data_IF_864740115765
#
_entry.id   IF_864740115765
#
_cell.length_a   1.000
_cell.length_b   1.000
_cell.length_c   1.000
_cell.angle_alpha   90.00
_cell.angle_beta   90.00
_cell.angle_gamma   90.00
#
_symmetry.space_group_name_H-M   'P 1'
#
loop_
_entity.id
_entity.type
_entity.pdbx_description
1 polymer ?
#
# COMPACT_ATOMS: atom_id res chain seq x y z
N UNK A 1 -22.36 -1.47 -7.66
CA UNK A 1 -23.73 -0.79 -7.77
C UNK A 1 -24.55 -0.90 -6.51
N UNK A 2 -25.84 0.31 -6.53
CA UNK A 2 -26.48 0.47 -5.00
C UNK A 2 -27.56 -0.67 -4.75
N UNK A 3 -27.62 -0.90 -3.68
CA UNK A 3 -28.73 -2.20 -3.59
C UNK A 3 -30.30 -1.65 -3.80
N UNK A 4 -30.55 -0.92 -4.39
CA UNK A 4 -31.72 -0.39 -4.59
C UNK A 4 -31.82 -0.60 -6.54
N UNK A 5 -31.17 -0.65 -7.36
CA UNK A 5 -30.73 -1.46 -8.04
C UNK A 5 -30.74 -3.23 -8.25
N UNK A 6 -29.59 -3.80 -7.23
CA UNK A 6 -29.66 -4.70 -7.46
C UNK A 6 -31.06 -5.24 -6.87
N UNK A 7 -32.08 -4.80 -6.44
CA UNK A 7 -33.56 -5.41 -5.52
C UNK A 7 -34.23 -5.31 -6.93
N UNK A 8 -34.21 -4.11 -7.58
CA UNK A 8 -35.16 -3.95 -8.87
C UNK A 8 -34.57 -4.82 -10.11
N UNK A 9 -33.04 -4.97 -10.52
CA UNK A 9 -32.80 -5.93 -11.15
C UNK A 9 -33.16 -7.62 -11.21
N UNK A 10 -33.07 -8.24 -10.30
CA UNK A 10 -33.21 -9.13 -9.34
C UNK A 10 -34.59 -9.91 -9.56
N UNK A 11 -35.52 -8.53 -9.12
CA UNK A 11 -36.80 -8.79 -8.54
C UNK A 11 -37.52 -9.05 -10.50
N UNK A 12 -36.70 -8.18 -11.30
CA UNK A 12 -37.15 -8.18 -12.71
C UNK A 12 -36.56 -9.49 -13.24
N UNK A 13 -35.74 -9.77 -13.22
CA UNK A 13 -34.78 -10.83 -13.64
C UNK A 13 -35.79 -12.66 -12.98
N UNK A 14 -36.26 -12.38 -12.11
CA UNK A 14 -37.13 -13.58 -11.58
C UNK A 14 -38.73 -13.54 -11.67
N UNK A 15 -39.01 -12.74 -12.42
CA UNK A 15 -40.21 -12.43 -12.88
C UNK A 15 -41.56 -11.82 -11.91
N UNK A 16 -40.74 -11.05 -11.09
CA UNK A 16 -41.64 -11.08 -10.35
C UNK A 16 -42.22 -9.31 -9.68
N UNK A 17 -43.15 -9.13 -9.48
CA UNK A 17 -43.95 -7.91 -9.07
C UNK A 17 -43.53 -6.81 -8.14
N UNK A 18 -43.83 -5.82 -8.21
CA UNK A 18 -43.39 -5.29 -6.29
C UNK A 18 -44.53 -5.77 -5.60
N UNK A 19 -45.26 -5.88 -5.56
CA UNK A 19 -46.80 -6.20 -5.04
C UNK A 19 -46.45 -7.62 -5.04
N UNK A 20 -45.86 -8.76 -5.49
CA UNK A 20 -45.11 -9.84 -5.24
C UNK A 20 -44.31 -9.69 -3.62
N UNK A 21 -43.17 -8.61 -3.58
CA UNK A 21 -42.64 -9.24 -2.84
C UNK A 21 -42.65 -8.31 -1.52
N UNK A 22 -44.14 -7.34 -2.09
CA UNK A 22 -44.61 -6.92 -0.88
C UNK A 22 -45.32 -7.55 0.08
N UNK A 23 -45.82 -8.86 -0.94
CA UNK A 23 -46.70 -9.97 0.54
C UNK A 23 -45.93 -10.87 0.93
N UNK A 24 -44.88 -11.26 0.12
CA UNK A 24 -43.71 -12.10 0.83
C UNK A 24 -43.18 -11.61 1.83
N UNK A 25 -42.99 -10.42 1.60
CA UNK A 25 -41.91 -9.55 2.81
C UNK A 25 -43.31 -9.22 4.00
N UNK A 26 -44.40 -9.13 4.28
CA UNK A 26 -45.34 -8.66 4.63
C UNK A 26 -45.10 -7.12 4.94
N UNK A 27 -44.96 -6.42 3.79
CA UNK A 27 -44.60 -4.85 3.79
C UNK A 27 -45.59 -4.27 2.56
N UNK A 28 -45.50 -2.93 2.73
CA UNK A 28 -46.64 -2.54 1.62
C UNK A 28 -45.73 -2.19 0.17
N UNK A 29 -46.83 -2.19 -0.88
CA UNK A 29 -46.25 -2.28 -1.91
C UNK A 29 -44.91 -0.42 -2.43
N UNK A 30 -46.12 0.54 -2.07
CA UNK A 30 -45.07 1.63 -1.56
C UNK A 30 -43.56 1.55 -1.25
N UNK A 31 -43.29 0.85 0.20
CA UNK A 31 -42.16 0.55 0.16
C UNK A 31 -41.34 0.26 -0.47
N UNK A 32 -41.84 -1.23 -0.97
CA UNK A 32 -40.90 -2.06 -2.50
C UNK A 32 -40.21 -1.26 -3.26
N UNK A 33 -41.69 -0.13 -3.72
CA UNK A 33 -41.14 0.69 -4.92
C UNK A 33 -39.77 2.14 -4.16
N UNK A 34 -40.18 2.30 -3.29
CA UNK A 34 -39.34 3.69 -2.48
C UNK A 34 -37.73 2.61 -2.34
N UNK A 35 -37.97 1.93 -2.31
CA UNK A 35 -36.25 0.54 -2.01
C UNK A 35 -35.60 0.89 -3.47
N UNK A 36 -36.83 0.27 -4.53
CA UNK A 36 -36.13 0.38 -5.82
C UNK A 36 -35.56 1.69 -6.49
N UNK A 37 -36.38 2.34 -6.37
CA UNK A 37 -36.06 3.94 -6.39
C UNK A 37 -34.91 5.19 -5.34
N UNK A 38 -34.20 3.96 -4.22
CA UNK A 38 -33.34 4.33 -3.51
C UNK A 38 -33.51 5.34 -2.63
N UNK A 39 -35.36 5.85 -2.32
CA UNK A 39 -35.81 6.87 -1.38
C UNK A 39 -35.25 6.22 0.14
N UNK A 40 -35.76 4.64 0.06
CA UNK A 40 -35.77 4.34 1.96
C UNK A 40 -34.91 2.84 1.23
N UNK A 41 -34.58 3.07 2.97
CA UNK A 41 -33.87 1.60 2.51
C UNK A 41 -35.04 0.47 3.35
N UNK A 42 -34.58 -1.25 3.10
CA UNK A 42 -35.40 -1.82 4.02
C UNK A 42 -34.85 -2.24 5.44
N UNK A 43 -35.52 -2.13 5.99
CA UNK A 43 -35.20 -2.46 7.57
C UNK A 43 -34.48 -3.73 7.71
N UNK A 44 -33.33 -3.57 8.32
CA UNK A 44 -32.47 -4.27 8.64
C UNK A 44 -32.62 -6.21 8.85
N UNK A 45 -34.27 -5.82 9.44
CA UNK A 45 -34.70 -7.39 9.96
C UNK A 45 -35.38 -7.97 8.33
N UNK A 46 -35.57 -7.51 7.45
CA UNK A 46 -36.54 -7.52 5.91
C UNK A 46 -35.26 -8.23 5.42
N UNK A 47 -33.84 -7.62 5.00
CA UNK A 47 -33.02 -8.29 4.73
C UNK A 47 -32.49 -9.66 4.20
N UNK A 48 -32.69 -10.10 5.26
CA UNK A 48 -32.28 -11.80 5.28
C UNK A 48 -33.73 -12.36 4.54
N UNK A 49 -34.92 -11.84 4.45
CA UNK A 49 -36.39 -12.69 3.54
C UNK A 49 -35.82 -11.85 2.75
N UNK A 50 -35.41 -10.61 2.22
CA UNK A 50 -35.56 -10.08 1.18
C UNK A 50 -33.99 -11.06 -0.06
N UNK A 51 -33.51 -11.28 0.76
CA UNK A 51 -32.28 -11.85 0.20
C UNK A 51 -32.77 -13.36 -0.10
N UNK A 52 -33.30 -14.31 0.55
CA UNK A 52 -33.91 -15.57 0.28
C UNK A 52 -34.70 -15.11 -0.91
N UNK A 53 -35.80 -13.84 -1.18
CA UNK A 53 -36.89 -14.33 -1.71
C UNK A 53 -36.65 -13.69 -3.44
N UNK A 54 -35.21 -12.91 -3.07
CA UNK A 54 -34.21 -12.68 -4.82
C UNK A 54 -33.31 -14.10 -4.65
N UNK A 55 -32.58 -14.56 -4.48
CA UNK A 55 -32.34 -16.32 -4.79
C UNK A 55 -30.46 -15.27 -4.79
N UNK A 56 -30.39 -14.47 -3.54
CA UNK A 56 -28.94 -13.30 -3.44
C UNK A 56 -28.65 -13.88 -2.53
N UNK A 57 -27.48 -13.34 -2.18
CA UNK A 57 -26.68 -13.69 -0.54
C UNK A 57 -26.66 -12.09 0.02
N UNK A 58 -26.92 -11.85 1.32
CA UNK A 58 -26.50 -10.26 1.95
C UNK A 58 -25.40 -9.27 1.37
N UNK A 59 -23.99 -9.92 1.01
CA UNK A 59 -22.79 -8.96 0.51
C UNK A 59 -23.06 -8.86 -1.07
N UNK A 60 -24.17 -9.52 -2.12
CA UNK A 60 -24.26 -8.91 -3.36
C UNK A 60 -25.46 -8.04 -2.65
N UNK A 61 -26.81 -8.65 -2.12
CA UNK A 61 -27.95 -7.84 -1.87
C UNK A 61 -27.19 -6.14 -1.98
N UNK A 62 -26.40 -6.25 -0.57
CA UNK A 62 -25.89 -4.87 -0.07
C UNK A 62 -24.65 -4.15 -1.06
N UNK A 63 -24.00 -5.00 -1.67
CA UNK A 63 -23.41 -4.69 -2.80
C UNK A 63 -21.84 -3.88 -1.93
N UNK A 64 -21.70 -5.21 -1.47
CA UNK A 64 -20.63 -5.47 -0.35
C UNK A 64 -19.72 -5.74 -0.93
N UNK A 65 -18.15 -5.35 -1.32
CA UNK A 65 -16.88 -6.39 -1.64
C UNK A 65 -16.22 -5.50 -0.46
N UNK A 66 -15.15 -6.73 0.11
CA UNK A 66 -14.28 -6.35 1.47
C UNK A 66 -13.03 -6.05 1.04
N UNK A 67 -12.83 -5.77 -0.07
CA UNK A 67 -11.99 -5.40 -0.75
C UNK A 67 -11.75 -4.28 -2.01
N UNK A 68 -11.34 -3.08 -2.32
CA UNK A 68 -11.61 -2.75 -3.28
C UNK A 68 -10.83 -3.12 -4.45
N UNK A 69 -11.51 -3.35 -5.85
CA UNK A 69 -10.52 -3.84 -7.09
C UNK A 69 -9.33 -2.21 -7.87
N UNK A 70 -8.41 -3.09 -7.92
CA UNK A 70 -7.22 -2.17 -8.44
C UNK A 70 -7.75 -0.98 -9.38
N UNK A 71 -8.63 -1.59 -10.10
CA UNK A 71 -9.31 -0.44 -11.06
C UNK A 71 -9.58 0.51 -10.11
N UNK A 72 -11.12 0.25 -8.78
CA UNK A 72 -11.44 1.01 -8.16
C UNK A 72 -10.65 2.13 -7.27
N UNK A 73 -9.58 1.65 -7.19
CA UNK A 73 -8.69 2.23 -6.48
C UNK A 73 -8.05 3.01 -7.57
N UNK A 74 -7.21 2.92 -7.94
CA UNK A 74 -6.78 4.02 -9.35
C UNK A 74 -7.84 5.47 -9.37
N UNK A 75 -9.30 4.41 -9.38
CA UNK A 75 -10.64 5.65 -9.83
C UNK A 75 -10.38 6.57 -8.50
N UNK A 76 -10.11 5.83 -7.55
CA UNK A 76 -10.12 6.76 -6.23
C UNK A 76 -8.76 8.20 -6.10
N UNK A 77 -7.71 7.49 -6.58
CA UNK A 77 -6.84 8.06 -6.40
C UNK A 77 -6.49 9.45 -7.79
N UNK A 78 -7.11 9.04 -9.10
CA UNK A 78 -7.39 9.67 -9.92
C UNK A 78 -8.40 10.52 -9.61
N UNK A 79 -9.45 10.96 -8.27
CA UNK A 79 -10.06 11.67 -8.15
C UNK A 79 -10.40 12.51 -6.74
N UNK A 80 -9.27 11.82 -6.59
CA UNK A 80 -8.19 12.78 -5.52
C UNK A 80 -7.23 13.64 -6.00
N UNK A 81 -6.73 13.31 -6.94
CA UNK A 81 -5.94 14.16 -7.94
C UNK A 81 -7.10 15.07 -8.52
N UNK A 82 -8.23 15.19 -9.07
CA UNK A 82 -8.66 16.10 -9.36
C UNK A 82 -9.27 17.17 -8.26
N UNK A 83 -9.89 16.59 -7.38
CA UNK A 83 -9.92 17.56 -5.96
C UNK A 83 -9.08 18.40 -5.49
N UNK A 84 -7.53 18.18 -5.98
CA UNK A 84 -6.23 18.77 -5.43
C UNK A 84 -6.27 19.87 -6.45
N UNK A 85 -6.37 19.61 -7.22
CA UNK A 85 -6.50 20.44 -8.41
C UNK A 85 -7.33 21.63 -8.82
N UNK A 86 -8.73 21.29 -8.28
CA UNK A 86 -9.92 22.17 -8.59
C UNK A 86 -9.96 22.43 -7.22
N UNK A 87 -10.17 22.11 -6.03
CA UNK A 87 -10.58 22.71 -4.85
C UNK A 87 -9.42 22.64 -3.67
N UNK A 88 -8.51 22.22 -3.93
CA UNK A 88 -7.43 22.09 -2.82
C UNK A 88 -7.01 21.07 -2.09
N UNK A 89 -5.48 21.05 -1.40
CA UNK A 89 -5.34 20.03 -0.72
C UNK A 89 -6.28 19.31 0.20
N UNK A 90 -6.72 20.12 0.93
CA UNK A 90 -7.67 19.59 2.06
C UNK A 90 -8.78 18.88 1.68
N UNK A 91 -9.10 19.28 1.04
CA UNK A 91 -11.08 18.76 0.05
C UNK A 91 -10.27 17.52 0.22
N UNK A 92 -9.02 17.49 -0.90
CA UNK A 92 -8.60 16.13 -1.82
C UNK A 92 -7.73 15.13 -0.82
N UNK A 93 -7.84 15.93 0.86
CA UNK A 93 -7.13 14.72 1.62
C UNK A 93 -8.37 14.12 2.96
N UNK A 94 -9.61 15.16 3.03
CA UNK A 94 -10.59 14.63 3.24
C UNK A 94 -11.56 13.68 2.63
N UNK A 95 -11.65 13.69 1.12
CA UNK A 95 -12.07 12.69 0.44
C UNK A 95 -11.42 11.70 0.49
N UNK A 96 -9.77 11.47 0.59
CA UNK A 96 -8.99 10.44 0.07
C UNK A 96 -9.26 9.72 1.74
N UNK A 97 -9.81 10.38 2.79
CA UNK A 97 -9.86 9.84 3.92
C UNK A 97 -11.34 9.64 4.43
N UNK A 98 -11.96 9.96 3.24
CA UNK A 98 -14.05 9.14 3.46
C UNK A 98 -13.88 7.93 2.86
N UNK A 99 -12.78 7.82 1.92
CA UNK A 99 -12.91 6.39 1.33
C UNK A 99 -12.04 5.15 2.05
N UNK A 100 -11.11 6.21 2.64
CA UNK A 100 -10.27 4.69 4.02
C UNK A 100 -11.52 4.66 5.31
N UNK A 101 -12.69 5.45 5.11
CA UNK A 101 -13.25 5.41 6.05
C UNK A 101 -14.68 4.25 5.61
N UNK A 102 -14.80 4.41 4.60
CA UNK A 102 -15.67 3.14 3.77
C UNK A 102 -15.08 1.86 3.48
N UNK A 103 -13.39 1.76 3.27
CA UNK A 103 -13.14 0.67 3.15
C UNK A 103 -11.92 0.17 4.62
N UNK A 104 -11.98 0.45 5.68
CA UNK A 104 -11.11 0.72 6.79
C UNK A 104 -10.19 -0.09 6.79
N UNK A 105 -10.24 -1.46 6.71
CA UNK A 105 -9.07 -2.47 6.51
C UNK A 105 -8.17 -2.75 5.03
N UNK A 106 -9.00 -1.74 3.95
CA UNK A 106 -8.42 -2.52 2.77
C UNK A 106 -7.29 -1.98 2.52
N UNK A 107 -5.90 -3.00 3.09
CA UNK A 107 -4.78 -2.17 2.87
C UNK A 107 -3.98 -1.45 1.67
N UNK A 108 -4.22 -1.90 1.04
CA UNK A 108 -4.30 -1.70 -0.80
C UNK A 108 -4.67 -0.75 -1.27
N UNK A 109 -5.91 0.27 -0.75
CA UNK A 109 -6.37 1.59 -0.70
C UNK A 109 -5.70 2.36 0.00
N UNK A 110 -5.23 2.13 1.21
CA UNK A 110 -4.58 2.80 2.55
C UNK A 110 -2.83 3.31 1.70
N UNK A 111 -2.26 1.83 1.27
CA UNK A 111 -0.92 2.27 0.70
C UNK A 111 -0.97 2.92 -0.51
N UNK A 112 -1.99 2.76 -1.80
CA UNK A 112 -1.89 3.60 -2.42
C UNK A 112 -2.38 5.42 -2.70
N UNK A 113 -3.23 5.66 -1.50
CA UNK A 113 -3.50 6.98 -1.36
C UNK A 113 -2.15 7.57 -0.06
N UNK A 114 -1.58 6.79 0.60
CA UNK A 114 -0.68 7.08 1.19
C UNK A 114 0.46 7.52 0.06
N UNK A 115 1.01 6.72 -0.56
CA UNK A 115 2.18 6.62 -1.47
C UNK A 115 1.32 8.27 -2.59
N UNK A 116 0.46 8.41 -2.58
CA UNK A 116 0.19 9.50 -3.42
C UNK A 116 -0.16 10.60 -3.31
N UNK A 117 -0.51 10.80 -2.06
CA UNK A 117 -0.95 12.11 -0.89
C UNK A 117 0.76 12.67 -0.31
N UNK A 118 1.42 11.58 0.01
CA UNK A 118 2.90 11.95 0.69
C UNK A 118 3.99 12.74 -0.15
N UNK A 119 4.19 13.15 -1.32
CA UNK A 119 4.72 14.00 -2.18
C UNK A 119 3.70 15.23 -2.15
N UNK A 120 2.91 15.35 -2.80
CA UNK A 120 1.27 16.36 -2.76
C UNK A 120 1.80 17.36 -1.36
N UNK A 121 1.90 16.19 -0.02
CA UNK A 121 2.06 17.08 0.93
C UNK A 121 3.24 17.96 1.37
N UNK A 122 4.47 17.40 0.57
CA UNK A 122 5.71 18.40 0.50
C UNK A 122 5.60 19.82 0.10
N UNK A 123 4.83 19.92 -1.02
CA UNK A 123 4.15 21.46 -1.79
C UNK A 123 3.58 21.83 -0.61
N UNK A 124 2.76 21.70 0.51
CA UNK A 124 2.49 22.32 1.56
C UNK A 124 2.91 23.22 2.70
N UNK A 125 2.45 24.23 3.21
CA UNK A 125 3.19 24.92 3.80
C UNK A 125 3.24 24.51 5.34
N UNK A 126 4.48 24.61 6.09
CA UNK A 126 4.96 23.87 7.32
C UNK A 126 4.36 23.39 8.61
N UNK A 127 3.02 24.45 8.80
CA UNK A 127 2.48 24.09 9.91
C UNK A 127 0.94 22.85 9.59
N UNK A 128 0.47 23.19 8.20
CA UNK A 128 -0.50 21.86 7.85
C UNK A 128 0.21 20.54 7.14
N UNK A 129 1.64 20.81 6.83
CA UNK A 129 2.26 19.27 6.81
C UNK A 129 2.10 18.47 8.21
N UNK A 130 2.44 19.12 9.29
CA UNK A 130 2.46 18.28 10.45
C UNK A 130 1.32 17.73 10.71
N UNK A 131 -0.09 18.40 10.70
CA UNK A 131 -1.78 16.91 10.78
C UNK A 131 -1.69 16.82 10.01
N UNK A 132 -1.32 17.04 8.77
CA UNK A 132 -1.92 15.76 7.82
C UNK A 132 -0.93 14.31 7.86
N UNK A 133 0.53 15.14 8.15
CA UNK A 133 1.64 13.58 8.52
C UNK A 133 0.94 12.86 9.54
N UNK A 134 0.38 13.28 11.09
CA UNK A 134 0.13 12.75 11.90
C UNK A 134 -1.18 11.68 11.40
N UNK A 135 -2.00 12.14 10.88
CA UNK A 135 -3.14 11.46 9.98
C UNK A 135 -3.18 10.16 9.20
N UNK A 136 -2.08 10.50 8.47
CA UNK A 136 -0.87 9.60 7.63
C UNK A 136 -0.48 8.43 8.12
N UNK A 137 0.28 8.87 9.52
CA UNK A 137 0.77 8.08 10.06
C UNK A 137 0.10 6.97 11.04
N UNK A 138 -1.55 7.68 11.70
CA UNK A 138 -2.34 7.08 12.36
C UNK A 138 -3.11 5.90 11.03
N UNK A 139 -3.17 6.09 9.69
CA UNK A 139 -3.26 4.93 8.90
C UNK A 139 -2.29 3.78 8.74
N UNK A 140 -0.81 4.53 8.35
CA UNK A 140 0.32 3.17 8.29
C UNK A 140 0.74 3.01 8.98
N UNK A 141 0.13 3.10 10.52
CA UNK A 141 0.53 2.27 12.13
C UNK A 141 -0.90 1.15 11.55
N UNK A 142 -2.38 1.10 10.60
CA UNK A 142 -2.88 -0.02 10.84
C UNK A 142 -2.53 -1.26 9.76
N UNK A 143 -1.72 -0.55 8.61
CA UNK A 143 -1.23 -1.19 8.00
C UNK A 143 0.28 -2.01 8.12
N UNK A 144 0.84 -1.95 9.23
CA UNK A 144 2.33 -2.18 9.26
C UNK A 144 2.28 -3.70 9.61
N UNK A 145 1.72 -4.26 9.81
CA UNK A 145 1.52 -5.85 9.62
C UNK A 145 0.97 -6.54 8.85
N UNK A 146 0.72 -5.86 7.75
CA UNK A 146 0.28 -6.74 6.55
C UNK A 146 1.05 -7.61 5.92
N UNK A 147 0.83 -8.75 5.66
CA UNK A 147 1.49 -9.96 4.65
C UNK A 147 1.93 -9.47 3.35
N UNK A 148 1.32 -8.13 2.93
CA UNK A 148 2.43 -7.98 1.50
C UNK A 148 3.83 -7.24 2.01
N UNK A 149 4.75 -7.72 1.60
CA UNK A 149 6.15 -7.03 1.94
C UNK A 149 6.27 -5.38 1.62
N UNK A 150 5.94 -5.10 0.54
CA UNK A 150 6.12 -3.68 -0.28
C UNK A 150 5.26 -2.60 0.76
N UNK A 151 3.67 -3.05 1.06
CA UNK A 151 2.83 -2.20 1.72
C UNK A 151 3.60 -1.90 3.19
N UNK A 152 4.03 -3.20 4.04
CA UNK A 152 5.22 -3.05 5.17
C UNK A 152 6.55 -2.87 5.19
N UNK A 153 7.00 -2.73 4.19
CA UNK A 153 8.28 -1.62 3.80
C UNK A 153 7.40 0.00 3.71
N UNK A 154 6.67 0.09 2.92
CA UNK A 154 6.35 1.46 3.43
C UNK A 154 5.67 1.97 4.36
N UNK A 155 4.97 1.68 4.89
CA UNK A 155 4.29 1.81 6.46
C UNK A 155 5.18 1.93 7.43
N UNK A 156 6.13 0.70 7.68
CA UNK A 156 7.40 1.28 8.61
C UNK A 156 8.24 1.81 8.89
N UNK A 157 8.52 2.09 6.69
CA UNK A 157 9.59 3.26 6.35
C UNK A 157 9.06 4.56 6.68
N UNK A 158 7.51 5.28 6.43
CA UNK A 158 7.42 6.46 6.85
C UNK A 158 6.87 6.46 8.24
N UNK A 159 6.61 5.83 9.09
CA UNK A 159 6.88 5.85 10.42
C UNK A 159 8.00 6.02 11.29
N UNK A 160 8.93 5.29 10.65
CA UNK A 160 10.17 5.15 11.47
C UNK A 160 11.24 6.56 11.00
N UNK A 161 11.11 7.25 9.35
CA UNK A 161 11.15 8.54 9.52
C UNK A 161 10.49 9.71 10.28
N UNK A 162 9.05 9.30 10.48
CA UNK A 162 8.00 10.44 11.07
C UNK A 162 8.58 10.51 12.59
N UNK A 163 9.19 9.12 13.24
CA UNK A 163 9.41 9.48 14.43
C UNK A 163 11.00 9.36 14.97
N UNK A 164 11.70 9.94 13.79
CA UNK A 164 13.22 10.37 13.32
C UNK A 164 13.04 11.99 13.56
N UNK A 165 12.18 12.14 12.69
CA UNK A 165 11.82 13.71 12.47
C UNK A 165 11.44 14.56 14.04
N UNK A 166 10.88 13.94 14.90
CA UNK A 166 10.25 13.89 16.30
C UNK A 166 10.83 13.81 17.41
N UNK A 167 12.43 13.30 17.13
CA UNK A 167 13.46 13.28 18.27
C UNK A 167 13.37 12.03 18.70
N UNK A 168 12.08 10.81 18.51
CA UNK A 168 11.85 9.77 19.43
C UNK A 168 12.42 8.73 18.94
N UNK A 169 13.71 8.59 18.69
CA UNK A 169 14.43 7.29 18.57
C UNK A 169 14.63 6.20 18.83
N UNK A 170 14.49 5.78 20.01
CA UNK A 170 14.12 4.60 20.80
C UNK A 170 12.87 3.73 19.74
N UNK A 171 11.76 4.34 19.63
CA UNK A 171 10.08 3.96 19.21
C UNK A 171 10.80 3.73 17.90
N UNK A 172 11.38 4.71 16.87
CA UNK A 172 12.25 4.33 15.71
C UNK A 172 12.88 3.07 15.73
N UNK A 173 13.94 2.78 16.21
CA UNK A 173 14.86 1.64 16.56
C UNK A 173 13.77 0.84 16.51
N UNK A 174 12.87 0.54 17.35
CA UNK A 174 11.84 -0.76 17.18
C UNK A 174 11.09 -1.23 16.27
N UNK A 175 10.94 -0.17 15.62
CA UNK A 175 10.22 -0.44 14.05
C UNK A 175 10.79 -1.24 13.11
N UNK A 176 12.22 -1.02 13.46
CA UNK A 176 13.19 -1.76 12.39
C UNK A 176 13.19 -3.38 12.71
N UNK A 177 13.28 -3.60 14.20
CA UNK A 177 12.82 -5.61 13.96
C UNK A 177 11.82 -5.81 13.34
N UNK A 178 10.96 -5.26 12.85
CA UNK A 178 10.00 -5.69 11.78
C UNK A 178 9.81 -5.48 10.12
N UNK A 179 10.46 -5.05 10.32
CA UNK A 179 11.59 -4.39 8.93
C UNK A 179 11.49 -5.24 8.15
N UNK A 180 10.68 -5.76 6.71
CA UNK A 180 10.97 -6.80 6.08
C UNK A 180 12.35 -6.80 5.08
N UNK A 181 13.26 -6.20 5.39
CA UNK A 181 14.84 -5.59 4.50
C UNK A 181 15.54 -5.38 5.44
N UNK A 182 16.92 -5.10 4.48
CA UNK A 182 18.34 -4.82 5.04
C UNK A 182 17.44 -3.04 5.86
N UNK A 183 18.10 -2.95 6.76
CA UNK A 183 17.72 -2.13 7.68
C UNK A 183 18.91 -0.95 7.75
N UNK A 184 20.18 -1.39 7.01
CA UNK A 184 21.32 -0.56 7.79
C UNK A 184 21.39 0.99 7.31
N UNK A 185 20.84 1.11 6.21
CA UNK A 185 20.88 2.65 5.56
C UNK A 185 19.78 3.25 6.61
N UNK A 186 18.54 2.90 7.19
CA UNK A 186 17.80 3.77 8.14
C UNK A 186 18.92 3.82 9.42
N UNK A 187 19.47 2.42 9.75
CA UNK A 187 19.51 2.62 11.24
C UNK A 187 20.95 3.71 10.96
N UNK A 188 21.61 3.76 10.09
CA UNK A 188 22.80 4.90 9.50
C UNK A 188 22.10 6.22 9.68
N UNK A 189 20.80 6.25 9.26
CA UNK A 189 19.99 7.86 9.34
C UNK A 189 19.95 7.80 11.03
N UNK A 190 18.78 7.08 11.52
CA UNK A 190 19.03 7.41 12.81
C UNK A 190 20.21 8.06 13.90
N UNK A 191 21.30 7.20 13.54
CA UNK A 191 23.03 7.10 13.89
C UNK A 191 23.02 9.36 13.56
N UNK A 192 23.12 9.17 12.31
CA UNK A 192 23.17 11.02 11.85
C UNK A 192 22.26 11.59 12.74
N UNK A 193 21.32 11.28 13.08
CA UNK A 193 20.12 12.06 13.83
C UNK A 193 20.96 12.47 15.40
N UNK A 194 21.26 11.33 15.95
CA UNK A 194 21.72 11.31 17.26
C UNK A 194 23.32 11.86 17.47
N UNK A 195 23.66 12.25 16.07
CA UNK A 195 25.28 13.00 16.00
C UNK A 195 26.13 11.50 16.37
N UNK A 196 25.92 10.88 16.02
CA UNK A 196 27.25 9.47 16.58
C UNK A 196 27.29 9.32 14.86
N UNK A 197 28.11 9.74 14.35
CA UNK A 197 28.73 9.40 12.73
C UNK A 197 29.40 8.56 12.60
N UNK A 198 30.21 8.08 13.51
CA UNK A 198 31.53 6.11 13.69
C UNK A 198 30.37 5.64 13.23
N UNK A 199 29.70 4.93 14.00
CA UNK A 199 28.65 4.09 13.77
C UNK A 199 27.75 4.10 12.75
N UNK A 200 27.46 5.50 11.89
CA UNK A 200 26.60 5.37 10.84
C UNK A 200 27.73 5.06 9.89
N UNK A 201 29.17 5.38 9.76
CA UNK A 201 29.96 5.44 9.15
C UNK A 201 30.00 3.88 8.71
N UNK A 202 30.48 2.84 9.79
CA UNK A 202 30.43 1.60 9.82
C UNK A 202 29.29 0.84 9.25
N UNK A 203 28.13 1.15 9.43
CA UNK A 203 27.06 1.21 8.80
C UNK A 203 26.86 0.83 7.19
N UNK A 204 27.63 2.11 6.69
CA UNK A 204 26.90 2.98 5.01
C UNK A 204 28.31 2.25 4.72
N UNK A 205 29.88 1.68 5.00
CA UNK A 205 30.36 1.25 4.85
C UNK A 205 30.10 -0.39 4.52
N UNK A 206 29.99 -1.02 5.78
CA UNK A 206 29.22 -2.41 5.40
C UNK A 206 28.38 -2.65 3.96
N UNK A 207 27.19 -1.43 4.40
CA UNK A 207 26.23 -2.04 3.26
C UNK A 207 26.70 -1.71 1.85
N UNK A 208 27.38 -0.88 1.76
CA UNK A 208 28.64 -0.50 0.39
C UNK A 208 28.96 -1.45 0.04
N UNK A 209 29.90 -2.47 0.32
CA UNK A 209 30.63 -3.52 0.40
C UNK A 209 29.91 -4.74 0.08
N UNK A 210 28.86 -4.87 0.61
CA UNK A 210 27.47 -6.09 0.09
C UNK A 210 27.20 -5.69 -1.04
N UNK A 211 26.74 -4.58 -1.34
CA UNK A 211 26.36 -4.12 -2.56
C UNK A 211 27.39 -4.24 -3.56
N UNK A 212 28.82 -4.32 -3.22
CA UNK A 212 29.53 -4.09 -4.65
C UNK A 212 30.20 -6.00 -4.94
N UNK A 213 29.74 -6.59 -3.64
CA UNK A 213 29.68 -8.08 -3.65
C UNK A 213 28.40 -8.50 -4.90
N UNK A 214 27.69 -8.02 -4.29
CA UNK A 214 26.07 -8.10 -5.31
C UNK A 214 26.17 -7.91 -6.72
N UNK A 215 26.79 -6.53 -6.80
CA UNK A 215 27.14 -6.32 -8.44
C UNK A 215 28.14 -6.93 -9.16
N UNK A 216 29.39 -7.07 -8.30
CA UNK A 216 29.93 -8.33 -8.97
C UNK A 216 29.50 -9.43 -9.38
N UNK A 217 29.01 -10.34 -8.35
CA UNK A 217 28.38 -11.71 -8.62
C UNK A 217 27.59 -11.31 -10.25
N UNK A 218 26.83 -10.97 -9.93
CA UNK A 218 25.99 -10.26 -11.40
C UNK A 218 26.96 -10.11 -12.49
N UNK A 219 27.77 -9.29 -12.40
CA UNK A 219 29.05 -9.00 -13.70
C UNK A 219 29.64 -10.22 -14.18
N UNK A 220 29.55 -11.32 -13.29
CA UNK A 220 30.30 -12.44 -13.58
C UNK A 220 29.17 -13.16 -14.29
N UNK A 221 28.27 -13.43 -13.85
CA UNK A 221 27.16 -14.19 -13.99
C UNK A 221 26.43 -13.87 -15.97
N UNK A 222 26.41 -12.55 -15.90
CA UNK A 222 25.68 -12.19 -17.12
C UNK A 222 26.31 -11.97 -18.64
N UNK A 223 27.58 -12.26 -18.65
CA UNK A 223 28.42 -12.51 -19.86
C UNK A 223 28.82 -14.27 -20.16
N UNK A 224 28.33 -14.89 -19.07
CA UNK A 224 28.29 -16.10 -19.11
C UNK A 224 26.42 -16.86 -19.83
N UNK A 225 25.84 -16.01 -18.82
CA UNK A 225 24.32 -16.49 -19.54
C UNK A 225 24.58 -15.69 -20.63
N UNK A 226 24.95 -14.96 -21.65
CA UNK A 226 24.66 -14.47 -22.96
C UNK A 226 25.56 -15.30 -23.73
N UNK A 227 26.63 -15.44 -22.93
CA UNK A 227 27.44 -16.71 -24.09
C UNK A 227 26.31 -18.01 -24.48
N UNK A 228 25.78 -18.87 -23.51
CA UNK A 228 24.94 -19.50 -23.52
C UNK A 228 23.77 -19.81 -24.39
N UNK A 229 23.35 -18.03 -24.41
CA UNK A 229 22.26 -17.97 -25.67
C UNK A 229 22.92 -17.45 -27.09
N UNK A 230 23.77 -17.03 -27.13
CA UNK A 230 23.91 -16.94 -28.36
C UNK A 230 24.80 -17.69 -28.85
N UNK A 231 25.59 -19.09 -28.58
CA UNK A 231 26.39 -19.77 -28.78
C UNK A 231 27.81 -19.52 -28.93
N UNK A 232 28.52 -18.16 -28.89
CA UNK A 232 29.37 -17.16 -29.00
C UNK A 232 30.37 -17.69 -27.26
N UNK A 233 31.86 -17.86 -27.64
CA UNK A 233 32.70 -18.45 -26.67
C UNK A 233 32.87 -16.93 -25.86
N UNK A 234 33.62 -17.32 -24.46
CA UNK A 234 33.95 -16.11 -23.67
C UNK A 234 35.36 -15.71 -24.24
N UNK A 235 35.26 -14.30 -24.36
CA UNK A 235 36.59 -13.56 -24.73
C UNK A 235 37.44 -14.49 -23.52
N UNK A 236 38.74 -14.59 -23.52
CA UNK A 236 39.63 -14.83 -22.98
C UNK A 236 40.58 -13.72 -21.61
N UNK A 237 40.47 -12.91 -22.38
CA UNK A 237 40.74 -11.45 -21.81
C UNK A 237 39.82 -10.99 -20.13
N UNK A 238 38.65 -11.89 -20.36
CA UNK A 238 37.85 -11.65 -19.27
C UNK A 238 38.18 -12.47 -18.10
N UNK A 239 38.36 -13.72 -18.67
CA UNK A 239 39.01 -14.75 -17.98
C UNK A 239 39.83 -14.42 -16.91
N UNK A 240 40.93 -13.65 -17.74
CA UNK A 240 41.84 -12.77 -16.86
C UNK A 240 42.06 -11.88 -16.05
N UNK A 241 40.83 -10.89 -16.06
CA UNK A 241 40.92 -9.70 -15.65
C UNK A 241 39.95 -10.03 -14.59
N UNK A 242 39.32 -11.03 -14.29
CA UNK A 242 38.32 -11.63 -12.88
C UNK A 242 39.74 -12.43 -11.81
N UNK A 243 40.71 -12.97 -12.73
CA UNK A 243 41.39 -13.11 -11.45
C UNK A 243 42.11 -12.46 -10.53
N UNK A 244 42.59 -10.74 -11.03
CA UNK A 244 43.08 -10.23 -10.69
C UNK A 244 42.48 -9.13 -9.66
N UNK A 245 41.56 -8.75 -10.09
CA UNK A 245 40.55 -8.31 -9.20
C UNK A 245 39.75 -8.53 -8.03
N UNK A 246 39.63 -10.57 -7.94
CA UNK A 246 39.58 -10.95 -6.66
C UNK A 246 40.51 -11.39 -6.08
N UNK A 247 42.08 -11.41 -6.30
CA UNK A 247 42.62 -11.67 -5.68
C UNK A 247 43.25 -9.94 -4.63
N UNK A 248 43.07 -9.16 -5.35
CA UNK A 248 43.24 -7.50 -4.81
C UNK A 248 41.93 -7.49 -3.83
N UNK A 249 40.76 -7.69 -4.13
CA UNK A 249 39.54 -7.68 -3.10
C UNK A 249 39.37 -8.21 -1.97
N UNK A 250 40.03 -9.45 -1.80
CA UNK A 250 40.52 -10.19 -0.56
C UNK A 250 41.51 -9.95 0.13
N UNK A 251 42.19 -9.32 -0.37
CA UNK A 251 43.67 -8.84 0.63
C UNK A 251 43.32 -7.11 1.24
N UNK A 252 42.62 -6.43 0.47
CA UNK A 252 41.90 -5.55 1.01
C UNK A 252 40.52 -5.49 2.46
N UNK A 253 40.06 -6.53 2.23
CA UNK A 253 38.98 -6.45 3.14
C UNK A 253 39.50 -7.24 4.42
N UNK A 254 40.51 -8.09 4.52
CA UNK A 254 41.22 -9.17 6.18
C UNK A 254 41.93 -7.71 5.96
N UNK A 255 42.49 -6.77 5.68
CA UNK A 255 42.79 -5.08 6.42
C UNK A 255 42.10 -4.36 6.94
N UNK A 256 41.00 -4.40 6.88
CA UNK A 256 40.01 -3.48 7.88
C UNK A 256 39.11 -4.22 8.63
N UNK A 257 39.30 -5.28 9.22
CA UNK A 257 38.90 -6.28 9.95
C UNK A 257 39.61 -6.45 10.80
N UNK A 258 41.37 -6.33 10.72
CA UNK A 258 42.51 -6.36 11.48
C UNK A 258 43.15 -5.46 12.07
#
# INVERSE_FOLDING_TARGET
>A
MKISQIIKEKRKHLGLTQENIAEYLGVSIPAVSKWENGTTYPDITLLPGLARLLKTDLNTLMSFNEEMSEVEIKNVVMKVQSIIQEDGFEDGFQFALDQVRAFPTCENLIYSLGVFLQPSLGLQSVEHQSKYREELAKLYFRIRNSENIEIKKEAISFLFYLHCEKEEYEKAATLLNDYPADTKLMMAYLHQQKKEYEPACVLLEHRMLEIAVEMQSILIALPRFLCLKTGETMPRNWLASKNSWQSNWHFRMYRIYS
#
